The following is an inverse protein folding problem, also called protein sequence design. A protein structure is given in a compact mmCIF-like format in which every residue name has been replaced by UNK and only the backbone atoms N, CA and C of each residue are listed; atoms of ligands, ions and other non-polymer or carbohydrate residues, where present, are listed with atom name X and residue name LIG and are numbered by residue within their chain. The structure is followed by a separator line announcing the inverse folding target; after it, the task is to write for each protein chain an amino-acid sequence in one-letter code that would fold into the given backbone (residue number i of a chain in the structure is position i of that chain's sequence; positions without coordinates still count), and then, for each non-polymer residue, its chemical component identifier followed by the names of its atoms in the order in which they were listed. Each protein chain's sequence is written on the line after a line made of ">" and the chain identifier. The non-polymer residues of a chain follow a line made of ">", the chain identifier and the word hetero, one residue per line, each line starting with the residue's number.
data_IF_758375436754
#
_entry.id   IF_758375436754
#
_cell.length_a   1.000
_cell.length_b   1.000
_cell.length_c   1.000
_cell.angle_alpha   90.00
_cell.angle_beta   90.00
_cell.angle_gamma   90.00
#
_symmetry.space_group_name_H-M   'P 1'
#
loop_
_entity.id
_entity.type
_entity.pdbx_description
1 polymer ?
#
# COMPACT_ATOMS: atom_id res chain seq x y z
N UNK A 1 -0.05 24.22 -8.54
CA UNK A 1 0.69 23.75 -7.65
C UNK A 1 2.25 23.99 -7.72
N UNK A 2 2.87 24.29 -8.78
CA UNK A 2 4.32 24.72 -9.20
C UNK A 2 4.41 26.25 -8.90
N UNK A 3 2.65 27.09 -9.09
CA UNK A 3 3.21 28.60 -8.67
C UNK A 3 3.18 29.01 -7.20
N UNK A 4 2.89 27.96 -6.63
CA UNK A 4 2.14 28.11 -5.11
C UNK A 4 1.00 29.37 -5.10
N UNK A 5 -0.38 29.08 -6.08
CA UNK A 5 -0.88 30.53 -6.11
C UNK A 5 -2.25 30.16 -4.45
N UNK A 6 -2.40 31.09 -4.12
CA UNK A 6 -3.03 31.47 -3.24
C UNK A 6 -4.69 31.58 -3.58
N UNK A 7 -5.04 32.00 -4.31
CA UNK A 7 -6.19 32.19 -5.36
C UNK A 7 -6.25 31.16 -6.12
N UNK A 8 -5.81 30.27 -6.23
CA UNK A 8 -6.05 28.92 -6.88
C UNK A 8 -6.98 27.90 -6.33
N UNK A 9 -7.36 26.76 -7.08
CA UNK A 9 -8.17 26.01 -6.07
C UNK A 9 -7.32 24.90 -5.01
N UNK A 10 -8.38 24.99 -3.79
CA UNK A 10 -7.49 24.51 -2.65
C UNK A 10 -7.16 23.01 -2.82
N UNK A 11 -5.67 22.32 -2.99
CA UNK A 11 -5.34 21.65 -2.82
C UNK A 11 -4.27 21.37 -1.43
N UNK A 12 -4.45 20.37 -0.63
CA UNK A 12 -3.53 19.92 0.82
C UNK A 12 -3.30 18.46 0.42
N UNK A 13 -1.83 18.54 0.64
CA UNK A 13 -1.55 17.00 1.26
C UNK A 13 -0.90 16.62 2.77
N UNK A 14 -1.98 15.88 3.04
CA UNK A 14 -1.76 15.52 4.30
C UNK A 14 -0.87 14.55 4.25
N UNK A 15 0.09 14.49 5.58
CA UNK A 15 1.48 13.92 5.98
C UNK A 15 1.17 13.33 6.80
N UNK A 16 0.65 13.53 7.88
CA UNK A 16 0.22 12.84 9.46
C UNK A 16 -1.32 13.68 10.20
N UNK A 17 -1.33 12.62 11.25
CA UNK A 17 -2.34 12.71 12.19
C UNK A 17 -1.58 13.17 13.12
N UNK A 18 -2.35 14.13 13.82
CA UNK A 18 -1.52 14.36 15.35
C UNK A 18 -3.24 13.94 16.25
N UNK A 19 -2.80 13.13 17.35
CA UNK A 19 -4.46 13.48 18.46
C UNK A 19 -4.17 14.65 19.18
N UNK A 20 -5.36 15.37 19.78
CA UNK A 20 -5.50 16.25 20.77
C UNK A 20 -4.86 15.86 22.02
N UNK A 21 -5.02 16.41 23.09
CA UNK A 21 -4.06 15.76 24.33
C UNK A 21 -5.03 14.58 25.40
N UNK A 22 -6.40 14.98 24.90
CA UNK A 22 -7.44 13.73 25.70
C UNK A 22 -7.58 12.59 24.42
N UNK A 23 -6.96 13.16 23.15
CA UNK A 23 -7.52 11.54 22.13
C UNK A 23 -8.95 11.36 21.28
N UNK A 24 -9.37 12.82 21.99
CA UNK A 24 -11.15 12.53 21.34
C UNK A 24 -11.03 13.01 19.80
N UNK A 25 -10.66 14.07 19.87
CA UNK A 25 -10.17 14.40 18.48
C UNK A 25 -8.84 14.56 17.50
N UNK A 26 -8.93 14.34 16.60
CA UNK A 26 -7.60 13.93 15.64
C UNK A 26 -7.31 15.28 14.40
N UNK A 27 -6.14 15.90 14.59
CA UNK A 27 -5.98 16.87 13.44
C UNK A 27 -4.99 16.46 12.56
N UNK A 28 -5.49 16.63 11.45
CA UNK A 28 -4.57 16.25 10.11
C UNK A 28 -3.84 17.43 10.25
N UNK A 29 -2.58 16.88 9.81
CA UNK A 29 -1.07 17.32 9.73
C UNK A 29 -0.81 17.82 8.54
N UNK A 30 -0.91 18.71 7.23
CA UNK A 30 -0.32 18.84 5.86
C UNK A 30 -0.15 20.11 5.15
N UNK A 31 0.33 19.75 4.14
CA UNK A 31 0.79 21.53 3.27
C UNK A 31 -0.29 21.44 2.63
N UNK A 32 -0.43 22.82 2.55
CA UNK A 32 -1.30 23.58 1.66
C UNK A 32 -0.42 23.27 0.11
N UNK A 33 -0.76 23.18 -0.68
CA UNK A 33 -0.08 23.42 -2.24
C UNK A 33 -0.44 24.39 -3.09
N UNK A 34 -1.64 24.41 -3.36
CA UNK A 34 -2.72 25.69 -3.71
C UNK A 34 -4.26 26.50 -2.63
N UNK A 35 -4.47 26.98 -3.51
CA UNK A 35 -5.53 28.01 -2.59
C UNK A 35 -5.11 28.44 -1.50
N UNK A 36 -6.20 28.45 -0.26
CA UNK A 36 -6.26 28.84 0.79
C UNK A 36 -7.66 28.22 1.43
N UNK A 37 -6.72 27.91 3.28
CA UNK A 37 -7.69 26.94 3.26
C UNK A 37 -8.72 27.76 4.50
N UNK A 38 -9.79 27.98 5.11
CA UNK A 38 -10.24 28.53 5.54
C UNK A 38 -11.16 27.97 6.56
N UNK A 39 -11.05 28.30 7.77
CA UNK A 39 -12.63 27.49 9.15
C UNK A 39 -14.41 27.85 8.07
N UNK A 40 -14.94 26.69 8.37
CA UNK A 40 -16.33 26.17 7.93
C UNK A 40 -16.21 26.00 6.29
N UNK A 41 -14.95 25.59 5.87
CA UNK A 41 -14.94 25.07 4.23
C UNK A 41 -15.23 24.01 3.94
N UNK A 42 -16.44 23.62 3.75
CA UNK A 42 -16.56 21.87 2.65
C UNK A 42 -15.32 21.57 2.18
N UNK A 43 -14.63 20.69 2.18
CA UNK A 43 -13.80 19.99 1.36
C UNK A 43 -14.29 18.42 0.92
N UNK A 44 -13.47 18.48 0.12
CA UNK A 44 -13.57 16.60 -0.20
C UNK A 44 -12.07 15.95 0.03
N UNK A 45 -12.36 15.06 0.90
CA UNK A 45 -11.22 14.14 1.36
C UNK A 45 -11.25 12.87 0.52
N UNK A 46 -9.71 12.57 -0.04
CA UNK A 46 -9.61 11.39 -1.15
C UNK A 46 -8.93 10.57 -0.17
N UNK A 47 -8.77 9.61 -0.02
CA UNK A 47 -7.90 8.45 0.35
C UNK A 47 -6.76 8.02 -0.75
N UNK A 48 -5.76 6.85 -0.54
CA UNK A 48 -5.07 6.75 -1.46
C UNK A 48 -5.70 6.22 -2.38
N UNK A 49 -6.37 5.44 -2.52
CA UNK A 49 -7.12 4.38 -3.19
C UNK A 49 -8.30 4.90 -4.15
N UNK A 50 -8.66 5.95 -3.73
CA UNK A 50 -9.84 6.59 -4.54
C UNK A 50 -9.13 6.69 -5.96
N UNK A 51 -10.10 6.55 -7.06
CA UNK A 51 -9.97 6.75 -8.02
C UNK A 51 -11.46 7.47 -8.72
N UNK A 52 -11.11 8.15 -10.13
CA UNK A 52 -12.41 8.96 -10.53
C UNK A 52 -13.50 7.64 -10.65
N UNK A 53 -13.37 6.41 -11.40
CA UNK A 53 -13.93 5.86 -11.36
C UNK A 53 -15.27 4.66 -10.13
N UNK A 54 -14.28 5.09 -8.97
CA UNK A 54 -14.51 4.56 -7.72
C UNK A 54 -14.59 5.66 -6.64
N UNK A 55 -15.57 6.20 -6.10
CA UNK A 55 -15.48 7.05 -5.06
C UNK A 55 -15.92 6.74 -3.50
N UNK A 56 -14.98 5.01 -3.39
CA UNK A 56 -15.82 4.77 -2.00
C UNK A 56 -14.50 5.12 -1.08
N UNK A 57 -13.90 5.63 -1.39
CA UNK A 57 -12.38 6.21 -0.57
C UNK A 57 -12.55 7.63 -0.70
N UNK A 58 -13.84 8.42 -0.70
CA UNK A 58 -14.16 9.89 -0.79
C UNK A 58 -15.00 10.08 0.30
N UNK A 59 -14.56 11.30 0.72
CA UNK A 59 -15.65 11.59 1.72
C UNK A 59 -15.87 13.57 1.29
N UNK A 60 -16.87 13.92 1.60
CA UNK A 60 -17.26 15.57 1.58
C UNK A 60 -17.61 16.16 3.50
N UNK A 61 -16.02 16.57 3.79
CA UNK A 61 -16.60 16.85 5.54
C UNK A 61 -16.49 18.38 5.22
N UNK A 62 -16.70 19.07 6.69
CA UNK A 62 -16.34 20.40 6.71
C UNK A 62 -15.31 20.50 7.84
N UNK A 63 -14.32 21.91 7.33
CA UNK A 63 -12.98 22.12 8.21
C UNK A 63 -13.87 22.62 9.58
N UNK A 64 -13.57 21.86 10.74
CA UNK A 64 -14.18 23.00 11.89
C UNK A 64 -13.29 23.60 12.79
N UNK A 65 -11.96 23.77 12.07
CA UNK A 65 -10.80 24.78 12.59
C UNK A 65 -9.48 24.36 11.52
N UNK A 66 -8.97 25.85 11.58
CA UNK A 66 -8.09 25.82 10.73
C UNK A 66 -6.64 26.11 12.39
N UNK A 67 -5.17 25.88 12.30
CA UNK A 67 -4.48 25.93 12.82
C UNK A 67 -2.90 26.30 12.18
N UNK A 68 -1.96 26.53 12.79
CA UNK A 68 -0.60 26.70 12.90
C UNK A 68 -0.12 25.76 13.72
N UNK A 69 1.21 24.77 13.16
CA UNK A 69 1.69 23.89 14.22
C UNK A 69 3.04 24.49 14.66
N UNK A 70 2.71 24.92 15.66
CA UNK A 70 3.87 25.69 16.32
C UNK A 70 4.85 24.38 17.50
N UNK A 71 5.29 23.71 17.22
CA UNK A 71 5.51 22.53 17.97
C UNK A 71 4.25 21.59 18.88
N UNK A 72 4.18 22.17 20.25
CA UNK A 72 3.08 20.83 20.88
C UNK A 72 1.95 22.28 21.05
N UNK A 73 2.11 23.20 20.43
CA UNK A 73 0.78 24.19 20.58
C UNK A 73 0.54 24.05 19.03
N UNK A 74 -0.82 24.64 19.37
CA UNK A 74 -2.13 24.40 17.76
C UNK A 74 -2.65 25.71 17.98
N UNK A 75 -2.01 26.89 17.10
CA UNK A 75 -2.01 28.59 17.23
C UNK A 75 -3.35 28.23 16.59
N UNK A 76 -4.38 28.97 16.58
CA UNK A 76 -6.06 29.07 15.83
C UNK A 76 -5.64 30.19 14.42
N UNK A 77 -6.02 29.96 13.27
CA UNK A 77 -5.41 31.13 12.11
C UNK A 77 -7.29 31.09 11.57
N UNK A 78 -7.41 32.33 10.73
CA UNK A 78 -8.69 32.40 10.04
C UNK A 78 -8.45 31.80 8.51
N UNK A 79 -7.68 31.37 8.02
CA UNK A 79 -6.96 30.87 6.96
C UNK A 79 -5.53 30.85 6.52
N UNK A 80 -5.25 29.58 5.75
CA UNK A 80 -3.93 29.69 5.49
C UNK A 80 -3.64 28.93 4.59
N UNK A 81 -3.05 30.39 3.60
CA UNK A 81 -2.90 30.05 2.01
C UNK A 81 -1.59 29.04 1.51
N UNK A 82 -1.32 28.79 0.31
CA UNK A 82 -0.77 27.96 -0.38
C UNK A 82 0.53 28.51 0.42
N UNK A 83 1.26 27.40 -0.24
CA UNK A 83 2.88 27.46 0.55
C UNK A 83 3.55 27.00 2.45
N UNK A 84 2.31 27.04 2.76
CA UNK A 84 2.11 26.88 4.48
C UNK A 84 1.87 25.48 5.22
N UNK A 85 2.41 25.21 5.97
CA UNK A 85 1.71 23.97 6.95
C UNK A 85 0.52 24.32 7.90
N UNK A 86 -0.29 23.42 7.94
CA UNK A 86 -1.59 23.45 8.68
C UNK A 86 -1.96 22.58 9.29
N UNK A 87 -2.70 22.56 10.81
CA UNK A 87 -3.88 21.26 11.01
C UNK A 87 -4.82 21.63 10.89
N UNK A 88 -5.32 20.83 10.39
CA UNK A 88 -7.39 20.56 10.06
C UNK A 88 -8.05 20.16 11.27
N UNK A 89 -8.94 20.68 11.42
CA UNK A 89 -9.38 19.56 12.76
C UNK A 89 -11.03 19.38 11.85
N UNK A 90 -11.94 18.11 11.82
CA UNK A 90 -13.37 17.85 11.43
C UNK A 90 -13.21 17.28 10.24
N UNK A 91 -11.97 16.85 10.16
CA UNK A 91 -12.03 15.93 8.66
C UNK A 91 -10.80 14.81 8.43
N UNK A 92 -10.96 14.09 10.06
CA UNK A 92 -9.91 13.09 10.31
C UNK A 92 -10.45 11.59 10.35
N UNK A 93 -12.52 11.41 9.73
CA UNK A 93 -12.78 10.39 10.06
C UNK A 93 -12.66 9.42 8.87
N UNK A 94 -12.36 10.03 7.99
CA UNK A 94 -11.99 9.17 6.92
C UNK A 94 -10.48 8.74 6.53
N UNK A 95 -9.61 9.32 7.25
CA UNK A 95 -8.02 9.79 6.86
C UNK A 95 -7.66 8.47 8.00
N UNK A 96 -6.82 7.54 7.29
CA UNK A 96 -6.37 6.21 8.35
C UNK A 96 -4.97 6.80 8.20
N UNK A 97 -3.74 7.30 7.36
CA UNK A 97 -2.63 7.70 7.23
C UNK A 97 -2.15 9.31 6.64
N UNK A 98 -2.45 9.21 4.89
CA UNK A 98 -2.65 9.97 4.42
C UNK A 98 -3.35 10.48 3.74
N UNK A 99 -3.99 11.66 3.34
CA UNK A 99 -4.96 11.91 2.53
C UNK A 99 -4.90 13.07 1.30
N UNK A 100 -5.66 13.18 0.75
CA UNK A 100 -5.41 14.42 -0.30
C UNK A 100 -6.79 15.48 0.13
N UNK A 101 -6.80 16.65 0.17
CA UNK A 101 -7.77 17.21 0.26
C UNK A 101 -8.06 18.55 -0.65
N UNK A 102 -8.85 18.74 -1.37
CA UNK A 102 -9.10 19.40 -2.13
C UNK A 102 -10.76 19.96 -2.42
N UNK A 103 -10.81 21.06 -3.36
CA UNK A 103 -12.18 22.10 -3.28
C UNK A 103 -13.14 20.96 -3.71
N UNK A 104 -14.36 21.02 -3.06
CA UNK A 104 -15.53 20.61 -3.68
C UNK A 104 -16.00 21.07 -5.04
N UNK A 105 -16.02 22.16 -5.66
CA UNK A 105 -16.05 22.50 -6.54
C UNK A 105 -15.11 21.75 -7.61
N UNK A 106 -13.95 21.23 -7.81
CA UNK A 106 -13.19 20.67 -8.72
C UNK A 106 -14.39 19.34 -9.31
N UNK A 107 -13.94 19.60 -10.71
CA UNK A 107 -14.96 18.39 -11.42
C UNK A 107 -13.84 17.13 -10.95
N UNK A 108 -14.38 15.96 -11.22
CA UNK A 108 -13.74 14.58 -11.01
C UNK A 108 -12.49 14.19 -12.28
N UNK A 109 -12.46 14.59 -13.42
CA UNK A 109 -11.98 14.73 -13.99
C UNK A 109 -10.51 15.50 -13.33
N UNK A 110 -10.59 16.51 -12.96
CA UNK A 110 -9.59 16.95 -12.59
C UNK A 110 -8.74 17.11 -11.18
N UNK A 111 -9.63 15.90 -9.90
CA UNK A 111 -9.04 15.75 -9.23
C UNK A 111 -8.21 14.55 -9.32
N UNK A 112 -7.31 14.90 -8.63
CA UNK A 112 -5.67 14.10 -8.62
C UNK A 112 -5.59 13.61 -7.47
N UNK A 113 -5.30 12.75 -6.76
CA UNK A 113 -4.63 12.02 -5.35
C UNK A 113 -3.26 11.92 -5.71
N UNK A 114 -2.53 12.66 -4.36
CA UNK A 114 -1.42 13.48 -4.66
C UNK A 114 -0.68 11.66 -3.90
N UNK A 115 0.54 11.08 -4.15
CA UNK A 115 1.10 9.58 -3.53
C UNK A 115 1.34 10.32 -1.93
N UNK A 116 1.23 9.03 -1.81
CA UNK A 116 1.41 8.86 -0.35
C UNK A 116 3.18 9.05 -0.14
N UNK A 117 3.27 9.55 1.09
CA UNK A 117 5.02 9.08 1.32
C UNK A 117 6.00 8.27 1.92
N UNK A 118 6.32 7.74 0.89
CA UNK A 118 7.19 6.65 1.59
C UNK A 118 8.02 6.86 2.06
N UNK A 119 8.31 5.73 2.91
CA UNK A 119 8.95 5.61 3.89
C UNK A 119 10.04 4.98 3.82
N UNK A 120 11.46 5.26 3.40
CA UNK A 120 12.65 4.18 3.80
C UNK A 120 12.82 3.19 4.91
N UNK A 121 11.84 3.45 5.74
CA UNK A 121 12.12 2.31 6.53
C UNK A 121 10.79 1.55 6.55
N UNK A 122 11.14 -0.14 7.21
CA UNK A 122 9.73 -0.83 6.93
C UNK A 122 9.65 -1.44 8.31
N UNK A 123 8.26 -2.21 8.61
CA UNK A 123 7.95 -2.36 10.21
C UNK A 123 9.01 -3.99 9.85
N UNK A 124 9.64 -3.95 10.39
CA UNK A 124 10.38 -5.17 11.01
C UNK A 124 9.82 -6.25 12.14
N UNK A 125 9.77 -5.24 13.18
CA UNK A 125 9.25 -6.44 14.56
C UNK A 125 7.88 -6.52 14.54
N UNK A 126 7.21 -8.14 14.49
CA UNK A 126 6.14 -8.35 15.04
C UNK A 126 5.64 -8.42 16.73
N UNK A 127 5.00 -8.10 17.06
CA UNK A 127 3.78 -8.34 18.42
C UNK A 127 2.80 -8.56 18.43
N UNK A 128 2.04 -9.32 19.15
CA UNK A 128 0.90 -10.03 18.85
C UNK A 128 0.32 -9.29 20.43
N UNK A 129 -0.79 -9.17 20.27
CA UNK A 129 -1.73 -8.75 21.43
C UNK A 129 -2.90 -8.91 21.45
N UNK A 130 -3.44 -9.00 23.07
CA UNK A 130 -4.53 -9.46 23.44
C UNK A 130 -5.13 -9.04 24.35
N UNK A 131 -6.49 -8.58 25.09
CA UNK A 131 -7.14 -7.86 25.74
C UNK A 131 -6.59 -8.92 27.20
N UNK A 132 -6.62 -8.15 28.23
CA UNK A 132 -6.61 -9.16 29.38
C UNK A 132 -8.33 -9.75 29.78
N UNK A 133 -9.22 -8.94 29.31
CA UNK A 133 -10.55 -9.34 29.74
C UNK A 133 -10.63 -9.31 28.42
N UNK A 134 -11.85 -10.68 27.59
CA UNK A 134 -12.13 -10.58 26.24
C UNK A 134 -13.07 -9.61 25.89
N UNK A 135 -14.12 -9.29 26.68
CA UNK A 135 -15.02 -8.58 26.64
C UNK A 135 -14.70 -6.86 26.17
N UNK A 136 -13.07 -6.82 26.30
CA UNK A 136 -12.72 -5.63 26.22
C UNK A 136 -12.13 -5.65 24.84
N UNK A 137 -11.93 -6.47 23.91
CA UNK A 137 -12.19 -6.85 22.33
C UNK A 137 -12.07 -5.39 21.51
N UNK A 138 -13.72 -5.05 21.28
CA UNK A 138 -14.19 -3.61 20.63
C UNK A 138 -13.10 -2.69 21.23
N UNK A 139 -12.96 -2.38 22.58
CA UNK A 139 -12.45 -0.81 22.99
C UNK A 139 -10.90 -0.61 22.85
N UNK A 140 -10.39 -1.82 22.50
CA UNK A 140 -8.66 -2.37 22.32
C UNK A 140 -8.56 -2.05 20.46
N UNK A 141 -9.47 -2.74 19.60
CA UNK A 141 -9.64 -2.80 18.36
C UNK A 141 -10.39 -1.45 18.10
N UNK A 142 -10.82 -0.36 18.42
CA UNK A 142 -10.43 1.06 18.43
C UNK A 142 -9.61 1.72 18.57
N UNK A 143 -8.98 1.69 19.64
CA UNK A 143 -7.53 2.07 19.99
C UNK A 143 -6.55 1.64 19.23
N UNK A 144 -6.93 0.32 18.24
CA UNK A 144 -5.49 0.72 17.43
C UNK A 144 -5.56 0.63 16.08
N UNK A 145 -7.17 1.08 15.46
CA UNK A 145 -7.42 2.73 14.70
C UNK A 145 -6.92 3.51 14.58
N UNK A 146 -7.21 4.00 16.49
CA UNK A 146 -6.80 5.60 16.62
C UNK A 146 -5.08 4.91 16.46
N UNK A 147 -4.41 4.30 16.83
CA UNK A 147 -3.07 4.00 17.02
C UNK A 147 -2.47 3.92 15.50
N UNK A 148 -2.91 3.42 14.47
CA UNK A 148 -2.46 3.09 13.07
C UNK A 148 -2.85 4.70 12.42
N UNK A 149 -3.52 5.43 12.63
CA UNK A 149 -3.95 6.75 12.48
C UNK A 149 -2.77 7.55 12.46
N UNK A 150 -2.49 7.51 13.92
CA UNK A 150 -0.86 8.53 14.34
C UNK A 150 0.03 7.95 14.11
N UNK A 151 0.89 6.67 13.79
CA UNK A 151 1.78 5.86 13.73
C UNK A 151 1.72 5.82 12.44
N UNK A 152 2.33 6.57 11.35
CA UNK A 152 2.51 6.29 10.33
C UNK A 152 3.13 5.04 10.15
N UNK A 153 4.55 4.69 10.76
CA UNK A 153 5.07 3.50 10.63
C UNK A 153 4.90 1.97 10.86
N UNK A 154 3.19 2.22 11.63
CA UNK A 154 2.62 0.86 12.40
C UNK A 154 1.59 0.31 11.35
N UNK A 155 1.59 -0.78 11.58
CA UNK A 155 0.89 -1.54 10.47
C UNK A 155 -0.09 -2.82 11.92
N UNK A 156 -1.25 -2.43 11.15
CA UNK A 156 -1.82 -3.50 11.98
C UNK A 156 -2.44 -4.63 11.56
N UNK A 157 -2.72 -5.90 11.70
CA UNK A 157 -2.83 -6.90 10.86
C UNK A 157 -3.69 -7.99 12.24
N UNK A 158 -4.54 -9.02 11.73
CA UNK A 158 -5.51 -9.59 12.25
C UNK A 158 -5.10 -11.29 11.75
N UNK A 159 -4.20 -11.95 11.95
CA UNK A 159 -3.45 -13.07 11.51
C UNK A 159 -4.92 -14.40 10.99
N UNK A 160 -4.28 -15.49 10.46
CA UNK A 160 -4.98 -16.83 10.50
C UNK A 160 -5.63 -16.76 11.85
N UNK A 161 -5.02 -17.15 12.82
CA UNK A 161 -4.90 -17.56 14.29
C UNK A 161 -6.30 -16.55 14.95
N UNK A 162 -6.58 -15.73 14.30
CA UNK A 162 -7.36 -14.44 15.03
C UNK A 162 -6.26 -13.59 15.83
N UNK A 163 -5.71 -13.75 16.06
CA UNK A 163 -4.55 -12.69 16.98
C UNK A 163 -4.35 -11.26 16.29
N UNK A 164 -4.54 -10.57 16.74
CA UNK A 164 -4.04 -8.97 16.65
C UNK A 164 -2.51 -8.59 16.52
N UNK A 165 -2.00 -8.51 15.44
CA UNK A 165 -0.58 -8.18 15.19
C UNK A 165 -0.25 -7.06 15.09
N UNK A 166 0.89 -6.04 16.01
CA UNK A 166 1.15 -4.80 15.55
C UNK A 166 2.75 -5.18 14.84
N UNK A 167 2.81 -4.28 13.87
CA UNK A 167 4.16 -4.34 13.42
C UNK A 167 4.82 -2.69 13.40
N UNK A 168 6.02 -3.12 13.59
CA UNK A 168 6.93 -1.48 14.70
C UNK A 168 8.31 -1.52 13.85
N UNK A 169 8.51 -0.72 13.38
CA UNK A 169 10.52 -0.35 12.77
C UNK A 169 11.70 -0.56 14.30
N UNK A 170 11.45 -0.85 15.89
CA UNK A 170 11.90 -1.98 16.82
C UNK A 170 11.13 -1.87 17.92
N UNK A 171 12.17 -1.81 18.78
CA UNK A 171 11.52 -2.12 20.09
C UNK A 171 10.80 -0.93 20.35
N UNK A 172 12.07 0.12 20.76
CA UNK A 172 11.52 1.52 21.50
C UNK A 172 10.27 2.09 20.76
N UNK A 173 10.31 2.06 19.56
CA UNK A 173 9.25 2.67 18.86
C UNK A 173 7.73 1.62 19.35
N UNK A 174 7.77 1.00 19.52
CA UNK A 174 6.55 -0.22 19.66
C UNK A 174 6.38 -0.03 21.21
N UNK A 175 7.09 -0.08 21.66
CA UNK A 175 7.42 0.57 23.45
C UNK A 175 6.44 1.86 23.51
N UNK A 176 6.76 3.10 22.91
CA UNK A 176 6.11 3.53 22.90
C UNK A 176 4.35 4.03 22.80
N UNK A 177 4.53 3.34 21.41
CA UNK A 177 2.63 2.46 20.80
C UNK A 177 2.06 2.23 21.67
N UNK A 178 2.98 1.18 22.42
CA UNK A 178 1.86 0.08 23.50
C UNK A 178 2.05 0.78 25.06
N UNK A 179 2.76 1.90 25.25
CA UNK A 179 2.26 2.60 25.98
C UNK A 179 1.10 3.56 25.81
N UNK A 180 0.93 4.45 24.71
CA UNK A 180 0.02 5.24 24.44
C UNK A 180 -1.40 4.57 24.04
N UNK A 181 -1.18 3.01 23.67
CA UNK A 181 -2.14 2.13 23.27
C UNK A 181 -2.45 2.20 24.86
N UNK A 182 -2.04 1.88 25.67
CA UNK A 182 -2.61 1.17 27.05
C UNK A 182 -2.95 2.60 28.10
N UNK A 183 -2.72 3.91 27.84
CA UNK A 183 -2.84 4.96 28.80
C UNK A 183 -3.59 6.66 27.81
N UNK A 184 -3.96 6.43 26.68
CA UNK A 184 -4.14 7.66 25.79
C UNK A 184 -5.45 6.98 25.07
N UNK A 185 -5.38 5.52 24.02
CA UNK A 185 -6.00 5.44 23.20
C UNK A 185 -7.15 4.59 23.65
N UNK A 186 -6.85 3.75 24.21
CA UNK A 186 -7.50 2.08 25.16
C UNK A 186 -7.76 2.07 26.02
N UNK A 187 -7.06 3.03 26.91
CA UNK A 187 -7.19 3.18 28.56
C UNK A 187 -7.36 1.68 29.62
N UNK A 188 -6.43 0.90 28.53
CA UNK A 188 -6.63 -0.95 29.43
C UNK A 188 -5.37 -1.27 29.11
N UNK A 189 -5.60 -2.72 30.01
CA UNK A 189 -4.86 -3.25 30.55
C UNK A 189 -4.69 -4.75 29.18
N UNK A 190 -3.10 -4.54 28.47
CA UNK A 190 -3.08 -5.49 27.02
C UNK A 190 -2.16 -6.64 27.81
N UNK A 191 -2.71 -7.66 26.96
CA UNK A 191 -0.89 -8.47 27.13
C UNK A 191 -0.46 -8.40 25.83
N UNK A 192 1.42 -8.44 25.53
CA UNK A 192 1.55 -8.31 24.78
C UNK A 192 2.36 -10.09 24.89
N UNK A 193 2.80 -10.60 23.46
CA UNK A 193 3.99 -11.83 23.18
C UNK A 193 5.18 -11.03 23.24
N UNK A 194 6.35 -11.78 23.39
CA UNK A 194 7.61 -11.35 23.07
C UNK A 194 7.77 -11.11 21.56
N UNK A 195 8.45 -9.69 21.34
CA UNK A 195 8.86 -9.65 20.00
C UNK A 195 9.35 -10.71 18.63
N UNK A 196 8.95 -10.82 17.57
CA UNK A 196 9.13 -11.70 16.53
C UNK A 196 9.60 -10.54 15.38
N UNK A 197 10.79 -11.12 15.05
CA UNK A 197 10.97 -10.32 13.81
C UNK A 197 10.03 -11.01 12.58
N UNK A 198 9.79 -10.20 11.60
CA UNK A 198 9.79 -10.40 10.33
C UNK A 198 10.18 -11.16 9.17
N UNK A 199 9.96 -12.52 9.00
CA UNK A 199 11.06 -13.11 8.01
C UNK A 199 10.32 -12.77 6.43
N UNK A 200 11.23 -13.10 5.43
CA UNK A 200 10.73 -13.15 4.16
C UNK A 200 11.09 -14.85 3.60
N UNK A 201 9.62 -15.18 2.49
CA UNK A 201 10.14 -16.32 2.09
C UNK A 201 10.70 -16.16 0.65
N UNK A 202 11.73 -16.97 0.05
CA UNK A 202 12.78 -16.57 -1.00
C UNK A 202 12.74 -18.31 -1.68
N UNK A 203 13.57 -18.17 -3.08
CA UNK A 203 13.60 -19.39 -3.39
C UNK A 203 15.12 -19.21 -3.72
N UNK A 204 15.93 -20.38 -3.56
CA UNK A 204 17.46 -20.51 -3.34
C UNK A 204 18.37 -20.94 -4.48
N UNK A 205 17.12 -21.70 -5.24
CA UNK A 205 17.92 -22.47 -6.87
C UNK A 205 16.38 -22.67 -7.52
N UNK A 206 16.63 -22.57 -8.54
CA UNK A 206 15.70 -23.03 -9.91
C UNK A 206 14.63 -23.95 -9.27
N UNK A 207 13.27 -23.84 -9.68
CA UNK A 207 12.39 -24.89 -9.66
C UNK A 207 12.90 -26.30 -10.72
N UNK A 208 13.22 -27.29 -9.99
CA UNK A 208 13.61 -28.54 -11.01
C UNK A 208 13.03 -29.08 -11.62
N UNK A 209 11.69 -28.84 -11.58
CA UNK A 209 10.32 -29.18 -12.24
C UNK A 209 9.15 -27.67 -12.36
N UNK A 210 8.83 -28.15 -13.80
CA UNK A 210 7.83 -27.28 -13.95
C UNK A 210 6.34 -27.62 -13.79
N UNK A 211 5.87 -26.28 -12.04
CA UNK A 211 4.85 -26.39 -11.52
C UNK A 211 3.77 -25.65 -12.78
N UNK A 212 2.53 -26.82 -12.54
CA UNK A 212 1.40 -26.27 -13.13
C UNK A 212 -0.09 -26.79 -12.23
N UNK A 213 -0.95 -25.39 -12.08
CA UNK A 213 -1.68 -25.07 -11.65
C UNK A 213 -3.02 -25.25 -12.72
N UNK A 214 -4.17 -26.34 -12.52
CA UNK A 214 -5.45 -26.16 -12.97
C UNK A 214 -6.31 -25.02 -12.34
N UNK A 215 -7.37 -24.32 -12.60
CA UNK A 215 -7.90 -23.31 -12.43
C UNK A 215 -9.29 -24.43 -12.26
N UNK A 216 -10.34 -23.90 -10.63
CA UNK A 216 -11.15 -24.58 -10.70
C UNK A 216 -12.24 -25.32 -11.38
N UNK A 217 -12.80 -24.85 -12.25
CA UNK A 217 -13.44 -25.28 -13.40
C UNK A 217 -12.71 -26.10 -14.57
N UNK A 218 -11.28 -26.07 -14.26
CA UNK A 218 -10.12 -27.30 -14.70
C UNK A 218 -10.18 -26.94 -16.54
N UNK A 219 -10.70 -25.45 -16.92
CA UNK A 219 -10.60 -25.07 -18.20
C UNK A 219 -9.40 -24.08 -18.86
N UNK A 220 -8.20 -23.94 -17.46
CA UNK A 220 -7.45 -22.90 -18.01
C UNK A 220 -6.22 -23.24 -17.17
N UNK A 221 -4.98 -23.62 -17.13
CA UNK A 221 -3.89 -24.08 -16.69
C UNK A 221 -2.75 -23.18 -17.08
N UNK A 222 -1.56 -23.05 -16.16
CA UNK A 222 -1.04 -22.05 -15.70
C UNK A 222 0.59 -22.82 -15.65
N UNK A 223 1.13 -23.15 -16.41
CA UNK A 223 2.57 -23.43 -15.86
C UNK A 223 3.66 -22.75 -15.53
N UNK A 224 4.77 -22.62 -14.39
CA UNK A 224 5.27 -21.67 -13.98
C UNK A 224 6.45 -22.20 -13.53
N UNK A 225 7.50 -21.71 -13.40
CA UNK A 225 9.29 -21.90 -13.12
C UNK A 225 9.32 -20.63 -12.02
N UNK A 226 10.20 -21.26 -10.88
CA UNK A 226 10.51 -20.09 -9.41
C UNK A 226 12.32 -19.94 -9.55
N UNK A 227 12.57 -18.96 -9.93
CA UNK A 227 14.05 -19.44 -9.53
C UNK A 227 14.43 -17.58 -9.26
N UNK A 228 15.31 -18.13 -8.36
CA UNK A 228 16.30 -16.64 -7.40
C UNK A 228 16.62 -15.53 -8.62
N UNK A 229 16.01 -14.37 -7.87
CA UNK A 229 16.07 -12.80 -8.69
C UNK A 229 17.49 -12.50 -8.64
N UNK A 230 18.39 -12.40 -9.40
CA UNK A 230 19.75 -11.82 -9.78
C UNK A 230 19.87 -10.96 -8.76
N UNK A 231 21.34 -10.53 -7.77
CA UNK A 231 21.59 -9.64 -6.86
C UNK A 231 21.23 -8.31 -7.13
N UNK A 232 21.27 -7.66 -6.94
CA UNK A 232 20.25 -6.04 -6.61
C UNK A 232 19.54 -5.80 -7.35
N UNK A 233 18.73 -6.38 -8.13
CA UNK A 233 17.48 -6.35 -8.58
C UNK A 233 16.62 -5.88 -7.39
N UNK A 234 16.15 -6.30 -6.36
CA UNK A 234 15.68 -6.72 -5.51
C UNK A 234 15.53 -5.20 -4.85
N UNK A 235 17.17 -4.56 -4.73
CA UNK A 235 17.29 -3.57 -3.58
C UNK A 235 16.68 -2.66 -4.39
N UNK A 236 17.37 -2.82 -5.44
CA UNK A 236 16.96 -1.39 -6.51
C UNK A 236 15.07 -1.05 -7.08
N UNK A 237 14.53 -2.14 -6.89
CA UNK A 237 12.55 -1.78 -6.68
C UNK A 237 12.44 -1.06 -5.74
N UNK A 238 13.08 -1.96 -4.58
CA UNK A 238 12.48 -1.79 -3.07
C UNK A 238 12.93 0.19 -2.88
N UNK A 239 13.97 0.40 -3.45
CA UNK A 239 13.95 1.99 -3.80
C UNK A 239 13.47 2.88 -4.98
N UNK A 240 13.02 2.40 -5.21
CA UNK A 240 12.39 2.63 -6.21
C UNK A 240 12.79 3.30 -7.53
N UNK A 241 14.52 2.91 -8.27
CA UNK A 241 14.76 2.79 -8.90
C UNK A 241 14.24 2.47 -10.53
N UNK A 242 13.93 1.35 -10.24
CA UNK A 242 13.42 0.81 -10.97
C UNK A 242 11.98 0.90 -11.24
N UNK A 243 11.02 1.96 -12.40
CA UNK A 243 9.24 1.81 -12.31
C UNK A 243 8.50 0.85 -13.45
N UNK A 244 7.59 0.20 -13.18
CA UNK A 244 6.78 -1.03 -13.88
C UNK A 244 6.47 -0.07 -15.05
N UNK A 245 6.10 1.24 -14.80
CA UNK A 245 5.08 2.34 -15.58
C UNK A 245 5.92 2.73 -16.45
N UNK A 246 7.35 2.70 -16.57
CA UNK A 246 8.41 3.24 -17.57
C UNK A 246 8.16 1.99 -18.71
N UNK A 247 8.18 3.27 -20.15
CA UNK A 247 7.93 2.73 -21.52
C UNK A 247 8.73 1.40 -21.40
N UNK A 248 8.28 -0.03 -22.08
CA UNK A 248 9.11 -1.23 -22.14
C UNK A 248 10.23 -1.46 -22.77
N UNK A 249 10.44 -0.13 -23.27
CA UNK A 249 11.63 -0.11 -24.05
C UNK A 249 13.03 0.23 -23.02
N UNK A 250 12.73 1.19 -22.18
CA UNK A 250 13.32 1.96 -21.38
C UNK A 250 13.67 1.02 -20.32
N UNK A 251 12.47 0.27 -19.79
CA UNK A 251 12.53 -0.75 -18.97
C UNK A 251 13.71 -1.73 -18.76
N UNK A 252 13.51 -2.39 -20.48
CA UNK A 252 14.47 -3.47 -20.56
C UNK A 252 15.85 -3.24 -21.07
N UNK A 253 15.98 -1.75 -21.16
CA UNK A 253 17.29 -1.49 -21.51
C UNK A 253 18.35 -1.56 -20.15
N UNK A 254 17.04 -0.87 -18.94
CA UNK A 254 17.39 -0.74 -17.71
C UNK A 254 18.15 -2.05 -17.43
N UNK A 255 17.28 -3.43 -17.16
CA UNK A 255 17.30 -4.99 -17.24
C UNK A 255 18.93 -5.42 -18.02
N UNK A 256 18.75 -4.76 -19.39
CA UNK A 256 19.88 -5.28 -20.24
C UNK A 256 21.75 -4.39 -19.34
N UNK A 257 21.46 -3.20 -19.60
CA UNK A 257 22.28 -2.72 -19.21
C UNK A 257 23.26 -3.16 -17.73
N UNK A 258 22.26 -2.84 -17.02
CA UNK A 258 22.73 -3.24 -15.02
C UNK A 258 22.61 -4.87 -14.92
N UNK A 259 21.73 -5.36 -14.82
CA UNK A 259 21.58 -6.82 -14.93
C UNK A 259 22.04 -8.01 -15.55
N UNK A 260 22.48 -7.38 -17.08
CA UNK A 260 23.15 -8.75 -18.39
C UNK A 260 21.65 -9.72 -18.66
N UNK A 261 19.77 -8.91 -18.85
CA UNK A 261 19.12 -9.69 -18.68
C UNK A 261 19.32 -9.69 -20.22
N UNK A 262 18.65 -11.00 -20.73
CA UNK A 262 18.23 -11.12 -22.04
C UNK A 262 17.01 -10.10 -22.51
N UNK A 263 17.18 -9.89 -24.30
CA UNK A 263 16.89 -8.65 -24.71
C UNK A 263 15.50 -9.07 -24.46
N UNK A 264 14.69 -10.47 -24.65
CA UNK A 264 13.78 -10.71 -25.28
C UNK A 264 13.18 -10.97 -23.75
N UNK A 265 13.60 -11.37 -22.19
CA UNK A 265 13.39 -11.38 -21.19
C UNK A 265 13.30 -10.34 -20.51
N UNK A 266 14.20 -9.21 -20.76
CA UNK A 266 13.38 -7.83 -20.29
C UNK A 266 12.78 -7.04 -20.34
N UNK A 267 12.17 -7.62 -21.94
CA UNK A 267 10.88 -7.26 -22.93
C UNK A 267 9.33 -7.34 -21.85
N UNK A 268 9.99 -8.91 -21.58
CA UNK A 268 8.74 -9.67 -20.60
C UNK A 268 8.11 -9.38 -19.97
N UNK A 269 8.92 -8.48 -18.82
CA UNK A 269 8.44 -7.96 -17.69
C UNK A 269 6.77 -7.68 -17.78
N UNK A 270 6.07 -8.39 -16.55
CA UNK A 270 4.94 -8.09 -16.92
C UNK A 270 4.25 -7.58 -15.26
N UNK A 271 5.08 -7.56 -13.99
CA UNK A 271 4.33 -7.15 -13.37
C UNK A 271 5.67 -7.37 -12.17
N UNK A 272 5.40 -6.44 -10.77
CA UNK A 272 6.66 -6.64 -9.70
C UNK A 272 5.82 -6.86 -8.54
N UNK A 273 5.95 -7.73 -7.50
CA UNK A 273 4.95 -7.94 -6.60
C UNK A 273 5.95 -8.02 -5.31
N UNK A 274 4.69 -7.77 -4.06
CA UNK A 274 3.71 -7.92 -4.10
C UNK A 274 2.89 -6.47 -4.71
N UNK A 275 3.77 -5.37 -4.76
CA UNK A 275 2.68 -4.18 -5.62
C UNK A 275 4.17 -4.03 -6.58
N UNK A 276 4.00 -2.32 -7.40
CA UNK A 276 4.24 -1.99 -8.15
C UNK A 276 6.01 -1.59 -8.04
N UNK A 277 6.60 -1.94 -6.72
CA UNK A 277 7.94 -1.31 -5.76
C UNK A 277 8.34 -3.01 -5.40
N UNK A 278 7.89 -3.96 -5.38
CA UNK A 278 7.81 -5.21 -4.82
C UNK A 278 9.20 -5.84 -5.37
N UNK A 279 9.83 -6.46 -4.51
CA UNK A 279 11.16 -7.53 -4.82
C UNK A 279 11.10 -8.63 -6.06
N UNK A 280 9.86 -8.86 -6.11
CA UNK A 280 9.63 -9.73 -6.99
C UNK A 280 9.42 -9.88 -8.60
N UNK A 281 9.44 -10.49 -9.49
CA UNK A 281 9.52 -10.04 -10.83
C UNK A 281 8.84 -11.27 -11.88
N UNK A 282 7.88 -11.30 -12.44
CA UNK A 282 6.95 -11.85 -12.97
C UNK A 282 7.25 -12.16 -14.50
N UNK A 283 7.92 -12.77 -15.23
CA UNK A 283 7.78 -12.81 -16.70
C UNK A 283 7.32 -13.54 -17.38
N UNK A 284 6.62 -13.32 -18.43
CA UNK A 284 6.21 -14.01 -19.56
C UNK A 284 7.11 -14.34 -20.48
N UNK A 285 7.53 -15.72 -20.27
CA UNK A 285 8.69 -16.88 -20.88
C UNK A 285 7.88 -17.77 -21.82
N UNK A 286 6.40 -17.57 -22.31
CA UNK A 286 5.59 -18.24 -23.22
C UNK A 286 6.37 -18.62 -24.98
N UNK A 287 5.70 -19.44 -25.07
CA UNK A 287 6.74 -19.36 -27.16
C UNK A 287 5.13 -18.86 -27.64
N UNK A 288 4.98 -18.32 -29.06
CA UNK A 288 4.36 -18.05 -29.56
C UNK A 288 3.62 -18.90 -29.81
N UNK A 289 4.20 -20.22 -30.59
CA UNK A 289 3.95 -20.92 -31.45
C UNK A 289 3.20 -21.98 -30.41
N UNK A 290 3.48 -22.24 -29.46
CA UNK A 290 2.80 -23.08 -27.79
C UNK A 290 1.73 -22.29 -27.53
N UNK A 291 1.47 -21.12 -27.50
CA UNK A 291 0.64 -20.23 -26.82
C UNK A 291 -0.16 -19.19 -27.62
N UNK A 292 -1.37 -19.38 -27.81
CA UNK A 292 -1.70 -18.39 -28.24
C UNK A 292 -1.94 -16.73 -27.43
N UNK A 293 -1.37 -15.96 -28.13
CA UNK A 293 -0.73 -14.57 -27.17
C UNK A 293 -2.01 -13.68 -27.26
N UNK A 294 -2.65 -13.58 -28.31
CA UNK A 294 -3.95 -12.72 -27.84
C UNK A 294 -5.16 -13.24 -26.93
N UNK A 295 -4.74 -14.29 -26.52
CA UNK A 295 -5.97 -15.02 -25.41
C UNK A 295 -5.02 -14.93 -24.26
N UNK A 296 -3.94 -14.80 -24.20
CA UNK A 296 -2.98 -15.05 -22.72
C UNK A 296 -3.13 -13.27 -22.68
N UNK A 297 -3.29 -12.20 -23.47
CA UNK A 297 -3.32 -10.75 -22.97
C UNK A 297 -4.95 -10.47 -22.29
N UNK A 298 -5.60 -11.17 -23.00
CA UNK A 298 -6.98 -10.80 -22.23
C UNK A 298 -6.91 -11.07 -20.96
N UNK A 299 -6.36 -11.99 -20.24
CA UNK A 299 -6.11 -12.54 -18.56
C UNK A 299 -4.87 -12.18 -18.17
N UNK A 300 -4.38 -11.69 -18.69
CA UNK A 300 -2.79 -10.70 -18.32
C UNK A 300 -2.71 -10.16 -16.80
N UNK A 301 -4.12 -9.43 -16.74
CA UNK A 301 -4.00 -8.82 -15.34
C UNK A 301 -4.60 -9.47 -14.21
N UNK A 302 -5.34 -10.70 -14.23
CA UNK A 302 -5.72 -11.42 -13.66
C UNK A 302 -4.36 -12.07 -13.11
N UNK A 303 -3.43 -12.67 -14.28
CA UNK A 303 -2.40 -13.48 -13.78
C UNK A 303 -1.43 -12.41 -12.42
N UNK A 304 -1.25 -11.13 -13.34
CA UNK A 304 -0.95 -10.44 -12.36
C UNK A 304 -1.11 -9.97 -10.88
N UNK A 305 -2.55 -9.82 -10.98
CA UNK A 305 -3.17 -10.16 -9.76
C UNK A 305 -2.70 -11.14 -8.24
N UNK A 306 -3.05 -12.62 -9.08
CA UNK A 306 -2.78 -13.47 -8.50
C UNK A 306 -1.48 -13.43 -8.43
N UNK A 307 -0.72 -12.95 -8.97
CA UNK A 307 1.33 -13.14 -8.85
C UNK A 307 1.40 -12.07 -7.37
N UNK A 308 0.42 -10.72 -7.40
CA UNK A 308 0.81 -9.82 -6.26
C UNK A 308 0.54 -10.65 -5.34
N UNK A 309 -0.95 -10.90 -5.25
CA UNK A 309 -1.38 -11.92 -4.08
C UNK A 309 -0.59 -12.86 -3.47
N UNK A 310 0.09 -13.87 -4.47
CA UNK A 310 0.97 -14.56 -3.71
C UNK A 310 2.15 -14.38 -2.95
N UNK A 311 2.48 -13.74 -3.92
CA UNK A 311 4.12 -12.72 -3.06
C UNK A 311 3.91 -11.67 -2.17
N UNK A 312 2.94 -11.05 -1.67
CA UNK A 312 2.27 -10.63 0.23
C UNK A 312 2.38 -11.49 0.88
N UNK A 313 1.24 -13.25 0.54
CA UNK A 313 1.43 -14.27 1.17
C UNK A 313 2.52 -15.28 0.87
N UNK A 314 3.19 -15.96 1.13
CA UNK A 314 3.91 -16.96 0.84
C UNK A 314 3.55 -18.29 0.92
N UNK A 315 3.64 -18.93 0.28
CA UNK A 315 3.18 -20.34 0.64
C UNK A 315 3.85 -21.21 1.71
N UNK A 316 4.67 -20.53 2.28
CA UNK A 316 5.44 -21.70 3.51
C UNK A 316 4.68 -21.19 4.77
N UNK A 317 4.78 -19.32 5.02
CA UNK A 317 4.45 -18.92 6.80
C UNK A 317 3.68 -18.00 6.37
N UNK A 318 2.91 -17.46 5.37
CA UNK A 318 2.21 -16.70 5.19
C UNK A 318 3.04 -14.69 5.10
N UNK A 319 4.47 -15.22 5.41
CA UNK A 319 5.15 -13.40 4.87
C UNK A 319 5.60 -13.90 3.58
N UNK A 320 6.23 -12.16 3.38
CA UNK A 320 5.98 -12.11 2.21
C UNK A 320 7.38 -12.39 1.27
N UNK A 321 7.39 -12.69 0.09
CA UNK A 321 7.88 -13.12 -0.93
C UNK A 321 9.06 -12.04 -1.20
N UNK A 322 10.48 -12.65 -1.03
CA UNK A 322 11.50 -11.37 -1.38
C UNK A 322 12.44 -12.38 -2.14
N UNK A 323 13.06 -11.94 -3.25
CA UNK A 323 14.21 -11.83 -4.49
C UNK A 323 13.71 -12.80 -5.55
N UNK A 324 12.58 -13.04 -5.12
CA UNK A 324 11.71 -14.34 -6.65
C UNK A 324 11.67 -13.72 -7.92
N UNK A 325 11.76 -14.57 -8.89
CA UNK A 325 11.66 -14.29 -10.25
C UNK A 325 10.84 -15.23 -10.55
N UNK A 326 9.48 -15.18 -11.22
CA UNK A 326 8.68 -16.29 -11.55
C UNK A 326 8.35 -16.41 -12.91
N UNK A 327 8.92 -17.63 -14.03
CA UNK A 327 8.95 -17.48 -15.16
C UNK A 327 7.30 -18.18 -15.63
N UNK A 328 6.60 -17.53 -16.60
CA UNK A 328 5.03 -18.18 -16.92
C UNK A 328 5.55 -19.12 -18.47
N UNK A 329 5.93 -20.11 -18.19
CA UNK A 329 6.58 -20.79 -19.39
C UNK A 329 5.53 -21.72 -20.63
N UNK A 330 4.39 -21.64 -19.86
CA UNK A 330 3.25 -22.37 -20.79
C UNK A 330 1.63 -22.12 -20.38
N UNK A 331 1.15 -21.54 -20.96
CA UNK A 331 -0.73 -21.05 -20.37
C UNK A 331 -1.69 -21.82 -21.59
N UNK A 332 -2.55 -22.84 -20.52
CA UNK A 332 -4.04 -22.95 -21.79
C UNK A 332 -4.79 -22.41 -21.26
N UNK A 333 -5.12 -21.56 -22.35
CA UNK A 333 -6.58 -20.20 -21.88
C UNK A 333 -7.73 -20.76 -22.53
N UNK A 334 -8.84 -20.86 -21.92
CA UNK A 334 -10.49 -21.25 -22.89
C UNK A 334 -10.48 -20.00 -23.60
N UNK A 335 -11.18 -20.43 -24.76
CA UNK A 335 -11.32 -19.74 -25.71
C UNK A 335 -12.93 -18.29 -25.52
N UNK A 336 -13.69 -19.28 -24.51
CA UNK A 336 -14.71 -18.64 -23.82
C UNK A 336 -14.73 -17.66 -22.97
N UNK A 337 -15.15 -16.82 -22.36
CA UNK A 337 -14.73 -15.37 -21.56
C UNK A 337 -15.51 -16.26 -20.63
N UNK A 338 -16.40 -16.24 -20.22
CA UNK A 338 -17.52 -16.93 -19.28
C UNK A 338 -16.50 -18.49 -18.15
N UNK A 339 -15.08 -18.77 -19.07
CA UNK A 339 -14.43 -19.77 -18.10
C UNK A 339 -13.20 -19.21 -18.06
N UNK A 340 -12.92 -17.77 -17.94
CA UNK A 340 -11.51 -17.35 -18.18
C UNK A 340 -11.66 -16.31 -17.12
N UNK A 341 -12.66 -16.16 -16.95
CA UNK A 341 -12.90 -15.03 -15.02
C UNK A 341 -11.69 -14.96 -14.04
N UNK A 342 -11.96 -13.60 -13.38
CA UNK A 342 -11.12 -13.29 -12.66
C UNK A 342 -11.11 -14.12 -11.45
N UNK A 343 -11.66 -14.43 -11.09
CA UNK A 343 -12.65 -15.47 -10.21
C UNK A 343 -12.09 -16.68 -9.93
N UNK A 344 -11.67 -17.01 -11.33
CA UNK A 344 -10.95 -18.63 -11.65
C UNK A 344 -9.69 -18.68 -11.95
N UNK A 345 -9.05 -17.44 -12.21
CA UNK A 345 -7.32 -17.04 -12.75
C UNK A 345 -6.41 -17.02 -11.51
N UNK A 346 -7.13 -15.85 -10.59
CA UNK A 346 -6.75 -15.45 -9.56
C UNK A 346 -6.05 -16.36 -8.36
N UNK A 347 -7.30 -17.52 -8.02
CA UNK A 347 -6.88 -18.47 -7.10
C UNK A 347 -5.79 -18.93 -7.87
#
# INVERSE_FOLDING_TARGET
>A
IERCDAQGPLLIQIAKVYPTSDATEFRAFGRVLSGTVSCGQSVKVLGPTYTPEDEEDMAVETVSGVYVAEARYAVHAPGVPAGNWVLLSGIDATIAKSATVCDTALPVTDTYVLRPIVHMTESVLKVAIEPLRPAELPKMLDGLRKVNKCYPLVSTRVEESGEHTLLGTGELYLDCVMHDLRELYAEMEIKISDPVVKFCETVVETSAVQCFADTPNKHNRLTLIAEPLEDGIAEDLERGLIDIHLPPRALARIFQERYGWDALAARSVWAFGPDDHGPNVLVDDTLPDDVDKVQLYTVREYIKQGFQWATREGPLCDEPMRGVKIRLCHARIATEPIYRGGGQLIP
#
